data_IF_094463452130
#
_entry.id   IF_094463452130
#
_cell.length_a   1.000
_cell.length_b   1.000
_cell.length_c   1.000
_cell.angle_alpha   90.00
_cell.angle_beta   90.00
_cell.angle_gamma   90.00
#
_symmetry.space_group_name_H-M   'P 1'
#
loop_
_entity.id
_entity.type
_entity.pdbx_description
1 polymer ?
#
# COMPACT_ATOMS: atom_id res chain seq x y z
N UNK A 1 -16.71 -11.04 8.81
CA UNK A 1 -16.48 -10.53 6.89
C UNK A 1 -16.90 -9.25 6.96
N UNK A 2 -15.84 -8.16 6.09
CA UNK A 2 -15.81 -6.77 5.88
C UNK A 2 -17.17 -7.12 5.03
N UNK A 3 -18.04 -5.73 5.44
CA UNK A 3 -18.79 -5.08 3.77
C UNK A 3 -18.43 -5.13 2.84
N UNK A 4 -19.25 -5.18 1.71
CA UNK A 4 -19.03 -5.55 0.64
C UNK A 4 -18.44 -4.56 -0.55
N UNK A 5 -17.25 -4.30 -0.94
CA UNK A 5 -16.97 -2.71 -1.73
C UNK A 5 -17.13 -3.08 -3.17
N UNK A 6 -17.75 -1.87 -3.50
CA UNK A 6 -18.57 -1.71 -5.50
C UNK A 6 -18.01 -0.99 -6.06
N UNK A 7 -17.38 -1.49 -7.19
CA UNK A 7 -16.61 -1.05 -8.16
C UNK A 7 -17.57 -1.08 -9.79
N UNK A 8 -17.31 -0.07 -10.33
CA UNK A 8 -18.22 0.41 -11.64
C UNK A 8 -18.43 -1.55 -12.42
N UNK A 9 -17.67 -2.13 -12.72
CA UNK A 9 -17.72 -3.44 -12.91
C UNK A 9 -18.40 -4.34 -12.58
N UNK A 10 -18.51 -4.20 -11.20
CA UNK A 10 -19.02 -4.98 -10.07
C UNK A 10 -20.62 -4.77 -10.26
N UNK A 11 -20.92 -3.32 -10.45
CA UNK A 11 -22.07 -2.70 -10.50
C UNK A 11 -22.90 -2.99 -11.76
N UNK A 12 -22.37 -2.93 -12.76
CA UNK A 12 -22.65 -3.30 -14.04
C UNK A 12 -22.80 -4.67 -14.12
N UNK A 13 -22.30 -5.59 -13.61
CA UNK A 13 -22.60 -7.03 -13.66
C UNK A 13 -23.81 -7.40 -12.79
N UNK A 14 -23.94 -6.61 -11.62
CA UNK A 14 -25.19 -6.82 -10.97
C UNK A 14 -26.43 -6.05 -11.60
N UNK A 15 -26.56 -5.33 -11.87
CA UNK A 15 -27.38 -4.71 -12.74
C UNK A 15 -28.00 -5.52 -14.49
N UNK A 16 -26.93 -6.10 -14.99
CA UNK A 16 -26.77 -7.01 -15.89
C UNK A 16 -27.77 -8.09 -15.82
N UNK A 17 -27.17 -8.73 -14.63
CA UNK A 17 -27.82 -9.92 -13.75
C UNK A 17 -29.66 -10.14 -13.82
N UNK A 18 -29.36 -8.46 -13.27
CA UNK A 18 -30.77 -8.24 -12.60
C UNK A 18 -31.95 -8.30 -14.22
N UNK A 19 -31.46 -7.32 -15.03
CA UNK A 19 -32.47 -7.00 -15.96
C UNK A 19 -32.37 -8.63 -16.83
N UNK A 20 -31.73 -9.57 -16.76
CA UNK A 20 -31.58 -10.80 -17.54
C UNK A 20 -32.04 -11.89 -16.44
N UNK A 21 -32.98 -11.49 -15.40
CA UNK A 21 -32.86 -12.33 -14.20
C UNK A 21 -32.59 -13.61 -13.76
N UNK A 22 -31.07 -13.22 -13.94
CA UNK A 22 -30.45 -14.30 -13.22
C UNK A 22 -30.19 -14.19 -11.96
N UNK A 23 -30.77 -15.74 -11.15
CA UNK A 23 -30.98 -15.68 -9.53
C UNK A 23 -29.41 -15.37 -8.64
N UNK A 24 -28.31 -16.09 -9.56
CA UNK A 24 -27.13 -15.72 -8.73
C UNK A 24 -25.49 -15.33 -9.92
N UNK A 25 -24.97 -14.46 -9.73
CA UNK A 25 -23.70 -14.58 -10.05
C UNK A 25 -22.66 -14.85 -9.30
N UNK A 26 -21.28 -15.47 -9.42
CA UNK A 26 -20.03 -15.79 -9.15
C UNK A 26 -19.37 -14.39 -9.01
N UNK A 27 -19.20 -12.96 -8.20
CA UNK A 27 -18.37 -12.31 -7.77
C UNK A 27 -17.80 -11.82 -7.06
N UNK A 28 -16.67 -11.31 -6.77
CA UNK A 28 -15.57 -10.58 -5.66
C UNK A 28 -16.16 -9.14 -5.14
N UNK A 29 -16.56 -9.32 -3.70
CA UNK A 29 -16.63 -8.11 -3.35
C UNK A 29 -15.88 -7.63 -2.25
N UNK A 30 -14.59 -7.89 -2.78
CA UNK A 30 -13.18 -7.55 -1.76
C UNK A 30 -11.96 -7.53 -2.46
N UNK A 31 -12.20 -6.57 -3.72
CA UNK A 31 -11.56 -6.25 -4.97
C UNK A 31 -10.72 -7.64 -5.37
N UNK A 32 -11.42 -8.55 -5.34
CA UNK A 32 -10.55 -10.04 -5.74
C UNK A 32 -9.77 -10.74 -5.47
N UNK A 33 -10.26 -10.21 -3.97
CA UNK A 33 -9.52 -11.51 -3.26
C UNK A 33 -10.43 -12.71 -2.86
N UNK A 34 -11.62 -12.41 -3.08
CA UNK A 34 -12.28 -14.28 -2.98
C UNK A 34 -13.35 -13.82 -3.59
N UNK A 35 -14.13 -15.43 -4.26
CA UNK A 35 -15.11 -15.11 -4.77
C UNK A 35 -16.15 -15.32 -4.30
N UNK A 36 -17.43 -15.39 -4.32
CA UNK A 36 -18.97 -15.95 -3.86
C UNK A 36 -19.92 -15.75 -4.60
N UNK A 37 -20.79 -17.03 -4.32
CA UNK A 37 -22.54 -16.41 -5.13
C UNK A 37 -22.85 -15.45 -4.41
N UNK A 38 -23.13 -14.48 -5.05
CA UNK A 38 -24.08 -13.61 -5.60
C UNK A 38 -25.78 -13.43 -5.52
N UNK A 39 -26.54 -13.55 -4.96
CA UNK A 39 -27.91 -13.55 -4.93
C UNK A 39 -28.14 -12.63 -5.52
N UNK A 40 -29.14 -12.15 -6.54
CA UNK A 40 -29.77 -10.97 -7.35
C UNK A 40 -31.34 -11.03 -7.20
N UNK A 41 -31.57 -10.39 -6.58
CA UNK A 41 -33.41 -10.07 -6.23
C UNK A 41 -33.23 -8.65 -6.87
N UNK A 42 -35.01 -8.25 -7.26
CA UNK A 42 -35.41 -7.39 -7.90
C UNK A 42 -34.84 -5.76 -7.54
N UNK A 43 -34.79 -5.97 -5.98
CA UNK A 43 -34.81 -4.76 -4.54
C UNK A 43 -33.39 -4.36 -4.79
N UNK A 44 -32.80 -5.30 -4.32
CA UNK A 44 -31.80 -5.55 -3.51
C UNK A 44 -30.90 -6.98 -4.11
N UNK A 45 -29.90 -7.09 -4.07
CA UNK A 45 -28.36 -8.05 -4.13
C UNK A 45 -28.26 -8.33 -2.85
N UNK A 46 -27.68 -9.93 -2.35
CA UNK A 46 -27.11 -10.54 -1.36
C UNK A 46 -25.80 -11.11 -1.61
N UNK A 47 -24.38 -11.24 -1.03
CA UNK A 47 -23.67 -11.88 -0.44
C UNK A 47 -23.41 -12.49 1.02
N UNK A 48 -22.59 -13.03 1.44
CA UNK A 48 -22.28 -13.61 2.54
C UNK A 48 -22.79 -12.76 3.91
N UNK A 49 -22.57 -11.53 3.65
CA UNK A 49 -22.61 -10.48 4.63
C UNK A 49 -23.49 -10.31 4.87
N UNK A 50 -24.79 -9.83 3.82
CA UNK A 50 -25.87 -9.57 3.83
C UNK A 50 -26.54 -8.86 2.30
N UNK A 51 -27.56 -8.40 2.92
CA UNK A 51 -28.51 -7.61 1.55
C UNK A 51 -28.13 -6.31 1.23
N UNK A 52 -27.69 -6.29 0.47
CA UNK A 52 -27.60 -4.63 -0.38
C UNK A 52 -28.30 -3.97 -1.65
N UNK A 53 -28.94 -2.82 -1.33
CA UNK A 53 -29.33 -2.22 -2.43
C UNK A 53 -29.05 -1.87 -3.36
N UNK A 54 -29.36 -1.98 -4.84
CA UNK A 54 -28.47 -1.07 -6.17
C UNK A 54 -28.08 -0.02 -5.43
N UNK A 55 -26.93 0.34 -6.20
CA UNK A 55 -26.31 1.65 -6.45
C UNK A 55 -27.31 2.24 -7.81
N UNK A 56 -27.70 3.90 -7.12
CA UNK A 56 -28.08 4.43 -8.23
C UNK A 56 -27.32 4.68 -9.47
N UNK A 57 -26.13 5.15 -8.91
CA UNK A 57 -24.86 5.78 -9.81
C UNK A 57 -23.66 5.14 -9.38
N UNK A 58 -22.83 4.50 -10.24
CA UNK A 58 -21.26 3.97 -9.83
C UNK A 58 -20.47 4.87 -10.66
N UNK A 59 -19.31 5.29 -10.26
CA UNK A 59 -18.38 6.54 -10.98
C UNK A 59 -17.40 5.40 -11.59
N UNK A 60 -16.97 5.72 -12.43
CA UNK A 60 -15.83 4.89 -12.62
C UNK A 60 -14.33 5.07 -11.34
N UNK A 61 -13.19 4.80 -11.90
CA UNK A 61 -12.25 5.06 -11.02
C UNK A 61 -12.90 5.42 -8.80
N UNK A 62 -13.66 4.63 -8.80
CA UNK A 62 -14.51 4.79 -7.77
C UNK A 62 -14.78 3.69 -7.06
N UNK A 63 -14.64 3.78 -6.09
CA UNK A 63 -14.65 2.31 -4.79
C UNK A 63 -15.91 2.57 -4.00
N UNK A 64 -16.64 2.09 -3.84
CA UNK A 64 -17.65 2.54 -2.58
C UNK A 64 -17.83 1.46 -1.89
N UNK A 65 -17.94 1.67 -0.67
CA UNK A 65 -18.43 0.73 0.75
C UNK A 65 -19.37 0.97 1.67
N UNK A 66 -20.00 -0.38 2.23
CA UNK A 66 -21.67 0.01 2.84
C UNK A 66 -20.84 0.90 4.28
N UNK A 67 -21.75 1.71 4.45
CA UNK A 67 -21.64 2.70 5.71
C UNK A 67 -22.95 1.77 7.22
N UNK A 68 -23.46 0.92 6.43
CA UNK A 68 -24.71 0.49 7.41
C UNK A 68 -26.23 1.07 6.99
N UNK A 69 -26.37 1.96 6.47
CA UNK A 69 -27.33 2.50 5.51
C UNK A 69 -27.52 3.08 3.67
N UNK A 70 -26.09 3.23 3.51
CA UNK A 70 -25.79 3.32 2.08
C UNK A 70 -24.41 2.89 1.35
N UNK A 71 -24.34 3.27 0.50
CA UNK A 71 -23.08 3.13 -0.30
C UNK A 71 -22.61 4.29 -0.55
N UNK A 72 -21.15 4.47 0.17
CA UNK A 72 -20.12 5.40 -0.14
C UNK A 72 -18.84 5.66 -0.54
N UNK A 73 -18.85 6.72 -1.30
CA UNK A 73 -17.20 6.69 -1.71
C UNK A 73 -16.17 6.40 -0.74
N UNK A 74 -15.38 5.47 -0.96
CA UNK A 74 -13.97 5.44 -0.08
C UNK A 74 -12.81 6.75 -0.23
N UNK A 75 -13.30 7.22 -0.31
CA UNK A 75 -12.61 8.86 -0.24
C UNK A 75 -13.48 9.48 0.64
N UNK A 76 -12.27 10.60 1.40
CA UNK A 76 -12.06 11.16 2.74
C UNK A 76 -11.27 12.51 2.13
N UNK A 77 -12.05 13.47 2.74
CA UNK A 77 -11.46 14.94 2.45
C UNK A 77 -10.81 14.93 4.26
N UNK A 78 -9.59 15.49 4.68
CA UNK A 78 -8.56 15.84 5.57
C UNK A 78 -8.16 16.96 5.62
N UNK A 79 -6.49 17.14 5.29
CA UNK A 79 -5.68 18.04 4.20
C UNK A 79 -5.27 17.94 3.17
N UNK A 80 -5.95 16.63 2.74
CA UNK A 80 -5.59 16.25 1.26
C UNK A 80 -7.20 15.60 1.07
N UNK A 81 -7.34 15.48 0.01
CA UNK A 81 -8.71 14.61 -0.72
C UNK A 81 -7.75 13.06 -0.62
N UNK A 82 -7.83 12.08 0.12
CA UNK A 82 -7.55 10.91 -0.30
C UNK A 82 -8.75 10.27 -0.58
N UNK A 83 -7.91 9.18 -1.96
CA UNK A 83 -9.42 7.80 -1.95
C UNK A 83 -8.37 6.85 -2.38
N UNK A 84 -9.26 5.64 -2.49
CA UNK A 84 -8.91 4.21 -2.92
C UNK A 84 -9.05 4.28 -4.20
N UNK A 85 -8.54 3.81 -5.02
CA UNK A 85 -8.56 3.27 -7.22
C UNK A 85 -8.73 2.34 -6.97
N UNK A 86 -9.78 1.32 -7.51
CA UNK A 86 -9.60 0.34 -8.47
C UNK A 86 -8.85 0.19 -9.29
N UNK A 87 -8.08 -0.89 -9.61
CA UNK A 87 -7.28 -1.47 -10.30
C UNK A 87 -7.66 -2.70 -11.31
N UNK A 88 -7.43 -2.71 -12.70
CA UNK A 88 -7.52 -4.61 -13.13
C UNK A 88 -7.26 -5.44 -12.61
N UNK A 89 -6.09 -5.51 -11.46
CA UNK A 89 -5.48 -6.31 -10.58
C UNK A 89 -5.94 -6.77 -9.62
N UNK A 90 -7.09 -6.06 -9.23
CA UNK A 90 -7.76 -6.57 -7.61
C UNK A 90 -7.50 -5.74 -6.91
N UNK A 91 -6.02 -5.58 -6.05
CA UNK A 91 -5.17 -4.57 -5.39
C UNK A 91 -5.56 -3.57 -5.87
N UNK A 92 -6.46 -2.42 -5.14
CA UNK A 92 -6.80 -1.13 -5.32
C UNK A 92 -4.95 -0.41 -5.07
N UNK A 93 -5.34 0.97 -5.63
CA UNK A 93 -4.25 1.83 -5.38
C UNK A 93 -4.79 3.10 -4.70
N UNK A 94 -4.21 3.82 -4.13
CA UNK A 94 -4.86 5.17 -3.64
C UNK A 94 -4.30 6.28 -4.45
N UNK A 95 -5.06 7.48 -4.41
CA UNK A 95 -4.44 9.16 -4.74
C UNK A 95 -4.69 10.19 -3.43
N UNK A 96 -3.96 10.70 -3.89
CA UNK A 96 -3.82 12.13 -2.87
C UNK A 96 -3.73 13.35 -3.88
N UNK A 97 -4.63 14.11 -3.35
CA UNK A 97 -4.99 15.63 -4.74
C UNK A 97 -5.25 14.81 -5.92
N UNK A 98 -5.69 13.94 -5.87
CA UNK A 98 -5.12 13.11 -7.58
C UNK A 98 -3.99 12.52 -8.22
N UNK A 99 -3.25 12.45 -7.22
CA UNK A 99 -1.74 12.45 -7.32
C UNK A 99 -1.71 10.35 -7.03
N UNK A 100 -1.63 9.55 -8.08
CA UNK A 100 -1.74 8.11 -7.95
C UNK A 100 -0.54 7.92 -6.79
N UNK A 101 -0.71 7.31 -5.99
CA UNK A 101 0.49 6.80 -4.64
C UNK A 101 1.65 5.53 -5.50
N UNK A 102 1.06 4.62 -6.20
CA UNK A 102 1.67 3.77 -6.75
C UNK A 102 1.49 2.91 -7.83
N UNK A 103 2.07 2.19 -8.57
CA UNK A 103 2.32 1.87 -9.91
C UNK A 103 1.15 0.71 -10.07
N UNK A 104 0.19 1.04 -11.41
CA UNK A 104 -0.74 0.57 -11.73
C UNK A 104 -0.43 0.08 -13.18
N UNK A 105 0.24 0.76 -14.05
CA UNK A 105 0.11 0.31 -15.78
C UNK A 105 0.38 -0.37 -16.14
N UNK A 106 1.42 -1.34 -15.66
CA UNK A 106 2.42 -2.61 -16.19
C UNK A 106 2.09 -3.98 -15.43
N UNK A 107 1.74 -3.43 -13.69
CA UNK A 107 1.89 -4.63 -12.99
C UNK A 107 0.76 -4.18 -11.55
N UNK A 108 0.42 -5.12 -10.90
CA UNK A 108 -0.18 -4.96 -9.40
C UNK A 108 0.23 -4.32 -8.76
N UNK A 109 0.16 -3.10 -8.02
CA UNK A 109 0.37 -2.57 -6.77
C UNK A 109 1.38 -3.53 -5.66
N UNK A 110 0.31 -4.97 -5.67
CA UNK A 110 0.83 -5.41 -4.40
C UNK A 110 1.71 -6.35 -5.41
N UNK A 111 1.81 -6.87 -6.36
CA UNK A 111 2.85 -7.98 -7.18
C UNK A 111 4.26 -6.92 -7.19
N UNK A 112 3.98 -5.27 -7.67
CA UNK A 112 5.46 -4.78 -7.48
C UNK A 112 6.16 -4.64 -5.97
N UNK A 113 5.06 -4.29 -5.21
CA UNK A 113 5.50 -4.33 -3.74
C UNK A 113 6.43 -5.93 -3.57
N UNK A 114 5.27 -6.75 -3.92
CA UNK A 114 6.32 -8.36 -3.62
C UNK A 114 7.85 -8.53 -4.03
N UNK A 115 7.94 -7.50 -5.85
CA UNK A 115 9.02 -7.76 -6.41
C UNK A 115 10.47 -7.19 -5.08
N UNK A 116 9.49 -5.63 -4.64
CA UNK A 116 10.39 -5.07 -4.09
C UNK A 116 10.86 -5.59 -2.37
N UNK A 117 10.22 -6.17 -2.10
CA UNK A 117 10.62 -6.56 -0.83
C UNK A 117 11.31 -7.80 -1.04
N UNK A 118 11.45 -8.76 -2.32
CA UNK A 118 12.19 -9.55 -2.36
C UNK A 118 13.96 -9.20 -2.29
N UNK A 119 13.99 -8.19 -2.64
CA UNK A 119 14.92 -7.39 -2.77
C UNK A 119 16.12 -7.37 -1.41
N UNK A 120 15.48 -7.08 -0.54
CA UNK A 120 15.61 -7.27 1.24
C UNK A 120 15.84 -8.51 1.70
N UNK A 121 15.47 -9.59 1.39
CA UNK A 121 15.04 -10.65 1.77
C UNK A 121 14.66 -10.55 3.45
N UNK A 122 13.31 -10.56 3.32
CA UNK A 122 13.15 -10.21 4.84
C UNK A 122 12.45 -11.26 5.34
N UNK A 123 13.14 -12.79 5.25
CA UNK A 123 12.44 -13.87 5.59
C UNK A 123 13.39 -14.38 7.18
N UNK A 124 12.45 -14.26 8.24
CA UNK A 124 13.77 -14.29 9.67
C UNK A 124 14.39 -13.19 10.50
N UNK A 125 14.05 -12.08 9.12
CA UNK A 125 14.82 -10.56 9.62
C UNK A 125 13.25 -9.59 10.66
N UNK A 126 14.05 -8.89 11.01
CA UNK A 126 12.98 -7.88 11.19
C UNK A 126 13.14 -6.57 10.11
N UNK A 127 12.35 -5.83 10.05
CA UNK A 127 11.77 -4.87 8.80
C UNK A 127 11.52 -3.49 8.94
N UNK A 128 12.04 -2.75 8.48
CA UNK A 128 11.13 -1.01 8.32
C UNK A 128 11.04 -1.20 7.63
N UNK A 129 10.01 -0.92 7.48
CA UNK A 129 8.72 0.24 6.40
C UNK A 129 8.60 1.44 6.72
N UNK A 130 9.49 2.62 6.04
CA UNK A 130 9.03 3.55 6.44
C UNK A 130 8.18 4.73 5.89
N UNK A 131 7.54 4.10 4.52
CA UNK A 131 6.22 4.93 4.21
C UNK A 131 5.32 3.54 3.85
N UNK A 132 4.18 3.29 4.63
CA UNK A 132 3.42 2.07 4.80
C UNK A 132 2.78 2.39 3.96
N UNK A 133 2.24 3.56 3.24
CA UNK A 133 0.57 3.60 2.56
C UNK A 133 -0.69 2.68 2.74
N UNK A 134 -0.33 1.68 1.93
CA UNK A 134 -1.77 0.67 2.03
C UNK A 134 -1.28 -0.46 2.38
N UNK A 135 0.29 -0.31 2.89
CA UNK A 135 0.69 -1.54 3.51
C UNK A 135 1.22 -2.93 2.77
N UNK A 136 1.31 -3.01 1.40
CA UNK A 136 1.68 -3.98 0.80
C UNK A 136 2.75 -4.55 1.06
N UNK A 137 3.90 -2.80 1.22
CA UNK A 137 5.40 -3.88 1.19
C UNK A 137 5.14 -4.68 2.82
N UNK A 138 4.29 -4.37 3.59
CA UNK A 138 4.26 -4.98 5.12
C UNK A 138 3.36 -6.58 4.77
N UNK A 139 2.47 -6.40 3.87
CA UNK A 139 2.18 -7.70 3.17
C UNK A 139 2.87 -8.57 2.69
N UNK A 140 3.83 -8.46 1.65
CA UNK A 140 5.09 -8.84 1.09
C UNK A 140 6.06 -9.66 2.02
N UNK A 141 6.28 -8.81 3.07
CA UNK A 141 7.40 -8.69 4.48
C UNK A 141 6.55 -10.55 5.10
N UNK A 142 4.97 -10.19 5.61
CA UNK A 142 4.48 -11.31 6.35
C UNK A 142 4.57 -12.40 5.46
N UNK A 143 4.21 -12.46 4.11
CA UNK A 143 4.06 -13.70 3.32
C UNK A 143 5.51 -14.38 3.40
N UNK A 144 6.56 -13.71 2.88
CA UNK A 144 7.67 -13.97 3.29
C UNK A 144 8.37 -14.52 4.42
N UNK A 145 7.23 -14.53 5.57
CA UNK A 145 8.34 -15.13 6.80
C UNK A 145 9.23 -13.78 7.00
N UNK A 146 9.14 -12.85 7.70
CA UNK A 146 9.66 -11.65 8.41
C UNK A 146 9.28 -12.37 9.85
N UNK A 147 10.63 -11.86 10.73
CA UNK A 147 10.32 -12.32 12.02
C UNK A 147 9.50 -10.89 12.55
N UNK A 148 9.81 -9.50 12.46
CA UNK A 148 8.96 -8.51 12.55
C UNK A 148 8.76 -7.22 11.67
N UNK A 149 7.45 -6.52 11.73
CA UNK A 149 7.59 -5.62 11.06
C UNK A 149 7.16 -4.08 11.43
N UNK A 150 8.40 -3.33 11.25
CA UNK A 150 7.48 -1.88 11.81
C UNK A 150 7.22 -1.07 10.48
N UNK A 151 5.83 -0.66 10.81
CA UNK A 151 5.61 -0.11 9.48
C UNK A 151 5.17 1.52 10.26
N UNK A 152 5.48 2.57 9.51
CA UNK A 152 5.40 3.86 9.75
C UNK A 152 3.80 4.49 8.81
N UNK A 153 3.24 5.01 8.92
CA UNK A 153 2.81 6.10 7.92
C UNK A 153 1.81 6.94 9.04
N UNK A 154 2.30 8.33 7.94
CA UNK A 154 2.27 9.76 8.97
C UNK A 154 0.40 10.16 8.46
N UNK A 155 -0.12 9.89 7.45
CA UNK A 155 -1.48 10.31 7.16
C UNK A 155 -2.53 9.36 7.65
N UNK A 156 -3.13 9.88 8.72
CA UNK A 156 -4.45 9.63 9.62
C UNK A 156 -5.70 8.94 8.62
N UNK A 157 -5.83 9.76 7.27
CA UNK A 157 -6.46 9.34 6.27
C UNK A 157 -6.01 8.35 5.24
N UNK A 158 -4.90 8.08 4.96
CA UNK A 158 -4.44 6.96 4.79
C UNK A 158 -4.37 5.49 5.89
N UNK A 159 -4.04 5.52 6.95
CA UNK A 159 -4.47 4.62 7.78
C UNK A 159 -5.99 4.19 7.43
N UNK A 160 -6.69 4.88 7.43
CA UNK A 160 -8.23 5.15 7.36
C UNK A 160 -8.85 4.23 5.99
N UNK A 161 -7.83 4.53 5.00
CA UNK A 161 -7.91 3.92 3.69
C UNK A 161 -7.84 2.53 3.71
N UNK A 162 -6.51 2.26 5.08
CA UNK A 162 -6.07 0.61 5.30
C UNK A 162 -7.48 -0.25 5.84
N UNK A 163 -8.04 0.50 6.46
CA UNK A 163 -8.94 -0.51 7.14
C UNK A 163 -9.78 -0.96 6.34
N UNK A 164 -10.44 0.02 5.03
CA UNK A 164 -11.66 -0.55 4.42
C UNK A 164 -10.71 -1.19 2.79
N UNK A 165 -8.98 -1.04 2.73
CA UNK A 165 -8.38 -2.24 1.82
C UNK A 165 -8.72 -3.20 2.28
N UNK A 166 -8.96 -4.73 1.39
CA UNK A 166 -9.15 -6.14 2.05
C UNK A 166 -7.67 -6.41 1.80
N UNK A 167 -7.10 -5.51 0.88
CA UNK A 167 -5.04 -6.19 0.39
C UNK A 167 -4.50 -5.66 1.82
N UNK A 168 -4.62 -4.39 2.67
CA UNK A 168 -3.99 -4.61 3.66
C UNK A 168 -3.91 -5.57 5.00
N UNK A 169 -2.44 -5.32 5.37
CA UNK A 169 -2.27 -6.13 6.39
C UNK A 169 -3.09 -5.53 7.50
N UNK A 170 -4.09 -6.56 8.49
CA UNK A 170 -4.72 -6.46 9.96
C UNK A 170 -3.48 -6.25 10.74
N UNK A 171 -2.87 -5.49 11.43
CA UNK A 171 -1.89 -5.68 12.20
C UNK A 171 -2.27 -6.37 13.74
N UNK A 172 -3.73 -6.51 13.80
CA UNK A 172 -4.49 -7.57 15.02
C UNK A 172 -4.27 -8.31 14.44
N UNK A 173 -4.42 -9.14 13.31
CA UNK A 173 -5.03 -10.07 12.85
C UNK A 173 -3.96 -11.57 13.43
N UNK A 174 -4.64 -12.69 14.16
CA UNK A 174 -4.02 -13.39 14.77
C UNK A 174 -3.00 -14.01 13.77
N UNK A 175 -3.07 -14.07 13.00
CA UNK A 175 -2.25 -15.18 12.07
C UNK A 175 -1.27 -14.29 11.56
N UNK A 176 -0.90 -13.04 12.02
CA UNK A 176 0.45 -12.42 12.21
C UNK A 176 1.32 -12.58 13.31
N UNK A 177 0.44 -13.15 14.74
CA UNK A 177 0.71 -13.56 15.34
C UNK A 177 2.00 -12.21 16.86
N UNK A 178 1.42 -10.91 15.99
CA UNK A 178 1.84 -9.55 16.64
C UNK A 178 3.32 -9.23 16.08
N UNK A 179 3.43 -9.73 14.61
CA UNK A 179 4.69 -9.47 13.84
C UNK A 179 4.82 -8.22 12.93
N UNK A 180 3.56 -7.62 12.51
CA UNK A 180 3.38 -5.94 12.60
C UNK A 180 2.96 -4.94 13.34
N UNK A 181 3.66 -3.91 13.41
CA UNK A 181 3.78 -3.00 14.07
C UNK A 181 3.48 -1.91 13.23
N UNK A 182 2.05 -1.26 13.18
CA UNK A 182 1.88 -0.23 12.22
C UNK A 182 1.42 0.64 13.55
N UNK A 183 2.42 2.12 13.17
CA UNK A 183 2.46 2.85 14.06
C UNK A 183 2.27 4.05 12.97
N UNK A 184 1.42 5.53 13.35
CA UNK A 184 1.21 6.54 13.21
C UNK A 184 2.05 7.61 13.05
N UNK A 185 2.79 7.95 12.87
CA UNK A 185 3.75 9.39 12.96
C UNK A 185 4.97 9.38 11.74
N UNK A 186 5.08 10.60 11.66
CA UNK A 186 6.56 10.72 11.11
C UNK A 186 7.63 10.39 11.19
N UNK A 187 8.24 9.35 9.89
CA UNK A 187 9.12 8.83 10.40
C UNK A 187 10.45 9.62 9.95
N UNK A 188 10.74 10.69 9.39
CA UNK A 188 11.99 11.87 9.82
C UNK A 188 12.17 12.23 11.13
N UNK A 189 10.82 12.09 12.54
CA UNK A 189 11.42 12.71 13.45
C UNK A 189 11.19 11.01 14.73
N UNK A 190 10.50 10.11 14.04
CA UNK A 190 10.30 9.07 15.22
C UNK A 190 11.63 7.75 14.65
N UNK A 191 12.32 7.60 13.71
CA UNK A 191 13.83 7.03 13.33
C UNK A 191 14.41 7.39 14.42
N UNK A 192 14.69 8.52 14.80
CA UNK A 192 15.53 9.39 15.87
C UNK A 192 15.16 8.56 17.46
N UNK A 193 14.27 7.50 17.58
CA UNK A 193 13.95 7.18 18.81
C UNK A 193 13.79 5.27 18.26
N UNK A 194 14.46 5.12 17.53
CA UNK A 194 14.46 4.20 17.01
C UNK A 194 15.66 3.61 16.83
N UNK A 195 16.05 1.71 17.70
CA UNK A 195 17.29 1.79 18.40
C UNK A 195 18.66 1.65 17.29
N UNK A 196 19.67 1.63 17.95
CA UNK A 196 20.68 1.33 16.70
C UNK A 196 21.07 -0.23 16.36
N UNK A 197 21.24 -0.49 15.01
CA UNK A 197 20.98 -1.30 14.63
C UNK A 197 20.23 -2.60 14.52
N UNK A 198 18.73 -1.75 15.09
CA UNK A 198 17.67 -2.35 15.51
C UNK A 198 17.03 -3.39 14.36
N UNK A 199 17.46 -2.82 12.89
CA UNK A 199 16.62 -3.76 11.72
C UNK A 199 18.00 -4.52 11.02
N UNK A 200 16.98 -5.44 10.41
CA UNK A 200 18.21 -6.37 9.32
C UNK A 200 17.99 -6.01 7.69
N UNK A 201 16.88 -5.51 7.24
CA UNK A 201 16.12 -5.16 6.37
C UNK A 201 15.47 -3.46 6.93
N UNK A 202 15.49 -2.48 5.66
CA UNK A 202 15.00 -1.19 4.60
C UNK A 202 13.94 -1.18 3.99
N UNK A 203 12.32 -0.86 3.73
CA UNK A 203 11.79 -1.14 2.43
C UNK A 203 11.21 0.95 3.29
N UNK A 204 12.21 1.72 2.22
CA UNK A 204 11.77 3.42 1.92
C UNK A 204 11.43 3.71 0.51
N UNK A 205 9.77 3.65 0.60
CA UNK A 205 8.74 4.39 -0.60
C UNK A 205 8.35 5.85 -0.09
N UNK A 206 9.20 6.86 -0.11
CA UNK A 206 8.94 7.94 0.47
C UNK A 206 8.06 8.70 -0.91
N UNK A 207 7.12 9.42 -0.81
CA UNK A 207 6.33 10.55 -1.43
C UNK A 207 8.03 11.18 -2.42
N UNK A 208 7.67 11.78 -3.37
CA UNK A 208 7.92 12.56 -5.03
C UNK A 208 8.85 13.20 -3.63
N UNK A 209 10.42 13.42 -4.13
CA UNK A 209 11.26 14.62 -3.60
C UNK A 209 10.88 15.95 -2.96
N UNK A 210 9.83 16.74 -4.09
CA UNK A 210 8.90 17.86 -4.24
C UNK A 210 8.07 17.84 -3.32
N UNK A 211 7.50 16.58 -2.09
CA UNK A 211 6.90 16.53 -1.57
C UNK A 211 7.37 16.46 -0.04
N UNK A 212 8.30 15.07 0.27
CA UNK A 212 9.25 14.71 1.34
C UNK A 212 10.48 15.26 1.23
N UNK A 213 11.02 16.07 0.97
CA UNK A 213 12.44 16.30 0.86
C UNK A 213 13.60 15.79 1.99
N UNK A 214 12.91 15.85 3.26
CA UNK A 214 13.54 15.49 3.92
C UNK A 214 13.77 13.86 4.51
N UNK A 215 13.14 13.10 3.40
CA UNK A 215 12.82 11.46 3.80
C UNK A 215 14.44 11.23 2.70
N UNK A 216 14.43 12.05 2.19
CA UNK A 216 15.97 12.37 0.84
C UNK A 216 17.54 12.95 1.41
N UNK A 217 17.18 13.62 2.56
CA UNK A 217 18.31 14.13 3.19
C UNK A 217 19.27 13.68 3.49
N UNK A 218 20.53 13.97 3.56
CA UNK A 218 21.82 13.15 4.02
C UNK A 218 21.42 12.54 5.67
N UNK A 219 21.04 13.57 6.73
CA UNK A 219 20.69 13.13 7.63
C UNK A 219 19.50 11.74 7.90
N UNK A 220 18.46 11.95 7.42
CA UNK A 220 17.90 10.88 7.16
C UNK A 220 18.34 9.98 6.73
N UNK A 221 19.14 9.83 5.70
CA UNK A 221 20.13 8.52 5.35
C UNK A 221 21.34 7.58 6.32
N UNK A 222 21.36 9.06 7.15
CA UNK A 222 22.59 8.40 8.17
C UNK A 222 21.85 8.04 9.55
N UNK A 223 20.69 8.45 9.90
CA UNK A 223 19.41 7.51 10.25
C UNK A 223 18.89 6.46 10.07
N UNK A 224 19.02 6.13 8.72
CA UNK A 224 19.16 4.43 8.15
C UNK A 224 20.22 3.89 8.11
N UNK A 225 21.16 4.14 8.09
CA UNK A 225 22.72 3.83 8.27
C UNK A 225 22.64 3.18 10.02
N UNK A 226 22.34 3.80 11.10
CA UNK A 226 22.04 3.87 12.49
C UNK A 226 21.34 2.52 12.69
N UNK A 227 20.12 2.73 12.20
CA UNK A 227 19.22 1.97 12.63
C UNK A 227 18.97 0.32 11.97
N UNK A 228 19.70 0.43 10.78
CA UNK A 228 19.56 -0.71 9.96
C UNK A 228 21.16 -1.68 10.54
N UNK A 229 21.48 -2.83 10.80
CA UNK A 229 22.62 -3.92 10.99
C UNK A 229 23.86 -3.35 10.10
N UNK A 230 24.85 -4.14 10.58
CA UNK A 230 25.83 -4.28 9.41
C UNK A 230 25.65 -5.09 8.15
N UNK A 231 25.47 -5.00 6.70
CA UNK A 231 24.93 -6.59 5.84
C UNK A 231 23.58 -6.28 5.79
N UNK A 232 22.65 -5.35 6.48
CA UNK A 232 21.63 -5.67 6.08
C UNK A 232 21.50 -4.78 5.02
N UNK A 233 20.11 -4.79 4.34
CA UNK A 233 20.18 -4.41 2.82
C UNK A 233 18.59 -3.25 3.24
N UNK A 234 18.91 -2.06 2.29
CA UNK A 234 17.61 -1.55 2.14
C UNK A 234 17.57 -1.03 0.45
N UNK A 235 15.91 -1.04 0.49
CA UNK A 235 15.40 -0.78 -0.85
C UNK A 235 14.81 0.76 -0.76
N UNK A 236 15.44 1.66 -1.89
CA UNK A 236 14.53 2.90 -1.74
C UNK A 236 14.55 3.52 -3.01
N UNK A 237 12.95 3.19 -2.81
CA UNK A 237 11.97 3.70 -4.61
C UNK A 237 12.43 5.15 -4.87
N UNK A 238 12.65 5.34 -5.69
CA UNK A 238 13.36 6.46 -6.26
C UNK A 238 11.74 6.96 -7.73
N UNK A 239 11.18 6.18 -8.45
CA UNK A 239 10.25 6.04 -9.19
C UNK A 239 11.02 6.99 -10.33
N UNK A 240 10.21 6.58 -11.85
CA UNK A 240 10.18 6.89 -13.31
C UNK A 240 10.00 8.23 -13.00
N UNK A 241 8.85 9.17 -12.63
CA UNK A 241 8.32 10.59 -12.55
C UNK A 241 9.65 11.71 -12.10
N UNK A 242 10.68 11.36 -11.13
CA UNK A 242 11.41 11.74 -10.53
C UNK A 242 12.72 12.39 -11.71
N UNK A 243 12.63 11.66 -12.79
CA UNK A 243 13.76 11.54 -14.00
C UNK A 243 13.38 12.83 -14.89
N UNK A 244 11.41 12.89 -14.81
CA UNK A 244 10.70 13.79 -16.04
C UNK A 244 10.49 15.28 -15.55
N UNK A 245 9.81 15.10 -14.38
CA UNK A 245 9.67 16.21 -13.67
C UNK A 245 10.96 17.20 -13.25
N UNK A 246 12.05 16.86 -12.95
CA UNK A 246 13.39 17.93 -12.42
C UNK A 246 14.21 17.66 -13.08
N UNK A 247 14.26 17.40 -14.35
CA UNK A 247 15.63 17.25 -14.71
C UNK A 247 16.78 16.48 -14.36
N UNK A 248 16.25 15.92 -12.59
CA UNK A 248 17.72 15.68 -11.97
C UNK A 248 17.78 14.32 -11.61
N UNK A 249 19.19 13.10 -11.78
CA UNK A 249 18.98 11.87 -11.70
C UNK A 249 19.34 11.38 -10.24
N UNK A 250 17.90 11.33 -10.18
CA UNK A 250 17.02 10.90 -8.62
C UNK A 250 18.17 9.56 -8.19
N UNK A 251 18.00 8.81 -8.98
CA UNK A 251 18.25 7.31 -8.72
C UNK A 251 19.89 7.18 -8.10
N UNK A 252 20.68 8.22 -8.76
CA UNK A 252 21.83 8.35 -8.84
C UNK A 252 22.47 9.56 -7.67
N UNK A 253 21.55 10.17 -7.18
CA UNK A 253 22.10 11.35 -5.91
C UNK A 253 21.50 10.55 -4.89
N UNK A 254 20.51 9.49 -4.95
CA UNK A 254 20.13 8.28 -3.96
C UNK A 254 21.48 7.65 -3.29
N UNK A 255 22.05 7.12 -4.59
CA UNK A 255 22.71 6.13 -4.33
C UNK A 255 24.18 6.92 -3.79
N UNK A 256 24.54 8.12 -4.15
CA UNK A 256 25.71 8.90 -3.83
C UNK A 256 25.64 9.25 -2.66
N UNK A 257 24.25 9.56 -2.17
CA UNK A 257 24.19 10.24 -0.37
C UNK A 257 24.03 8.73 0.23
N UNK A 258 23.50 7.60 -0.05
CA UNK A 258 23.55 6.53 0.20
C UNK A 258 25.27 6.06 0.75
N UNK A 259 25.88 6.12 -0.72
CA UNK A 259 27.34 5.37 -0.32
C UNK A 259 27.79 6.70 0.78
N UNK A 260 27.83 7.94 1.26
CA UNK A 260 27.96 8.91 2.13
C UNK A 260 27.97 8.71 3.22
N UNK A 261 26.84 7.91 3.45
CA UNK A 261 26.30 7.21 5.00
C UNK A 261 26.64 5.57 4.97
N UNK A 262 28.05 5.25 4.58
CA UNK A 262 28.01 4.17 5.04
C UNK A 262 27.42 2.80 3.94
N UNK A 263 26.43 2.99 2.94
CA UNK A 263 26.27 1.85 2.33
C UNK A 263 27.07 1.43 1.14
N UNK A 264 27.27 0.26 0.46
CA UNK A 264 26.90 -0.10 -1.07
C UNK A 264 25.95 0.35 -2.06
N UNK A 265 26.16 0.65 -2.66
CA UNK A 265 24.57 1.33 -3.77
C UNK A 265 24.74 0.48 -4.73
N UNK A 266 23.87 0.21 -5.56
CA UNK A 266 23.38 0.17 -6.88
C UNK A 266 22.10 0.01 -7.18
N UNK A 267 22.02 0.73 -8.42
CA UNK A 267 20.43 0.92 -9.59
C UNK A 267 19.74 -0.63 -9.32
N UNK A 268 18.16 -0.50 -9.38
CA UNK A 268 17.83 -2.10 -9.03
C UNK A 268 16.05 -1.72 -9.02
N UNK A 269 15.40 -2.17 -10.22
CA UNK A 269 14.16 -2.11 -10.40
C UNK A 269 14.18 -0.40 -10.40
N UNK A 270 12.94 0.17 -10.05
CA UNK A 270 12.72 1.63 -10.05
C UNK A 270 13.03 2.45 -8.73
N UNK A 271 14.53 1.78 -8.53
CA UNK A 271 15.24 2.56 -7.25
C UNK A 271 16.45 2.06 -7.34
N UNK A 272 17.04 2.03 -5.91
CA UNK A 272 18.27 1.75 -5.25
C UNK A 272 18.61 0.67 -4.11
N UNK A 273 19.33 -0.74 -4.62
CA UNK A 273 19.19 -1.36 -3.63
C UNK A 273 20.34 -1.18 -2.63
N UNK A 274 20.41 -1.04 -1.40
CA UNK A 274 22.01 -0.86 -0.80
C UNK A 274 22.07 -1.93 0.18
N UNK A 275 23.37 -1.95 0.93
CA UNK A 275 24.05 -2.92 2.10
C UNK A 275 24.94 -2.01 2.72
N UNK A 276 24.39 -1.63 3.85
CA UNK A 276 24.83 -1.10 5.03
C UNK A 276 26.58 -2.01 5.05
N UNK A 277 27.76 -1.22 4.76
CA UNK A 277 29.31 -1.83 5.67
C UNK A 277 29.51 -2.32 6.65
#
# INVERSE_FOLDING_TARGET
>A
MAAPLVTLPLHEALLEARRRGVPHIDASLDLGRTREAVAIGEHRWGGATGTYPYLETCRDRTIYHWTGDRFEPVARYGDALVKLVPTEWGPPTFEIDGIKMLPTAKVSPFEDARTKVGLVEPRGRRVLDTCGGLGYFAAGCLEAGAAGIVSFEKSEDVLWLRTLNPWSPDPDAPEHGGRLQLRQGDVSQEIERLPDAGFNAILHDPPRFGIAGELYSQAFYDQLARVLRKGGRLFHYTGSPNRLTSGRDVPREVSRRLEKAGFQARLALDGVLAQRR
#
